data_IF_281197593758
#
_entry.id   IF_281197593758
#
_cell.length_a   1.000
_cell.length_b   1.000
_cell.length_c   1.000
_cell.angle_alpha   90.00
_cell.angle_beta   90.00
_cell.angle_gamma   90.00
#
_symmetry.space_group_name_H-M   'P 1'
#
loop_
_entity.id
_entity.type
_entity.pdbx_description
1 polymer ?
#
# COMPACT_ATOMS: atom_id res chain seq x y z
N UNK A 1 -14.19 -17.74 -23.83
CA UNK A 1 -14.15 -16.59 -23.31
C UNK A 1 -13.30 -16.08 -23.03
N UNK A 2 -13.32 -14.66 -22.86
CA UNK A 2 -12.27 -14.22 -22.52
C UNK A 2 -12.77 -14.04 -20.99
N UNK A 3 -10.80 -14.14 -20.40
CA UNK A 3 -10.62 -13.85 -18.26
C UNK A 3 -11.92 -12.87 -18.12
N UNK A 4 -13.19 -12.56 -17.22
CA UNK A 4 -13.33 -11.50 -16.28
C UNK A 4 -12.35 -10.81 -15.72
N UNK A 5 -11.44 -11.61 -15.26
CA UNK A 5 -9.97 -10.94 -14.58
C UNK A 5 -8.89 -11.04 -15.63
N UNK A 6 -8.03 -9.81 -15.20
CA UNK A 6 -6.86 -8.94 -15.54
C UNK A 6 -5.91 -8.46 -14.07
N UNK A 7 -4.93 -9.92 -13.79
CA UNK A 7 -4.17 -9.31 -13.20
C UNK A 7 -2.60 -8.70 -13.71
N UNK A 8 -2.56 -7.43 -13.37
CA UNK A 8 -1.03 -6.81 -14.34
C UNK A 8 -0.25 -6.38 -12.48
N UNK A 9 1.02 -7.42 -12.86
CA UNK A 9 2.06 -7.99 -11.72
C UNK A 9 2.83 -9.17 -11.92
N UNK A 10 3.83 -9.34 -10.97
CA UNK A 10 4.01 -10.39 -10.90
C UNK A 10 5.18 -10.56 -9.63
N UNK A 11 4.52 -10.03 -8.70
CA UNK A 11 5.06 -10.35 -7.34
C UNK A 11 4.24 -11.50 -6.68
N UNK A 12 4.87 -11.18 -5.05
CA UNK A 12 3.50 -12.37 -3.94
C UNK A 12 2.05 -12.17 -3.74
N UNK A 13 1.72 -10.17 -4.44
CA UNK A 13 0.24 -10.14 -4.71
C UNK A 13 -0.81 -10.59 -5.66
N UNK A 14 -0.09 -10.72 -6.45
CA UNK A 14 -0.19 -10.98 -8.37
C UNK A 14 -0.81 -12.79 -8.04
N UNK A 15 0.49 -13.52 -7.09
CA UNK A 15 0.51 -14.72 -7.02
C UNK A 15 -0.84 -15.11 -6.28
N UNK A 16 -1.12 -14.35 -5.09
CA UNK A 16 -2.28 -14.91 -4.17
C UNK A 16 -3.51 -14.39 -5.39
N UNK A 17 -3.55 -13.58 -5.56
CA UNK A 17 -4.75 -12.92 -6.71
C UNK A 17 -4.87 -14.08 -7.73
N UNK A 18 -4.05 -14.60 -7.84
CA UNK A 18 -4.12 -15.94 -9.50
C UNK A 18 -4.32 -17.22 -8.62
N UNK A 19 -3.81 -17.43 -7.36
CA UNK A 19 -4.64 -18.56 -6.70
C UNK A 19 -5.80 -18.28 -5.87
N UNK A 20 -6.25 -17.57 -5.36
CA UNK A 20 -7.33 -17.11 -5.31
C UNK A 20 -9.06 -17.28 -6.25
N UNK A 21 -8.19 -16.46 -7.32
CA UNK A 21 -9.63 -16.22 -8.36
C UNK A 21 -9.18 -17.72 -8.98
N UNK A 22 -8.30 -18.52 -9.86
CA UNK A 22 -8.28 -19.96 -10.37
C UNK A 22 -8.69 -21.01 -9.71
N UNK A 23 -9.63 -20.90 -8.88
CA UNK A 23 -10.06 -21.73 -7.66
C UNK A 23 -11.95 -21.67 -8.78
N UNK A 24 -11.71 -20.73 -9.10
CA UNK A 24 -13.61 -20.76 -9.59
C UNK A 24 -13.30 -20.07 -10.95
N UNK A 25 -12.39 -19.48 -12.00
CA UNK A 25 -12.57 -19.25 -13.34
C UNK A 25 -11.19 -18.56 -14.18
N UNK A 26 -10.59 -19.12 -15.04
CA UNK A 26 -9.60 -18.54 -16.20
C UNK A 26 -9.55 -17.23 -15.64
N UNK A 27 -7.91 -16.84 -15.32
CA UNK A 27 -7.68 -15.29 -15.69
C UNK A 27 -6.67 -14.88 -15.98
N UNK A 28 -6.74 -14.09 -16.52
CA UNK A 28 -5.59 -13.42 -17.20
C UNK A 28 -4.22 -12.96 -16.82
N UNK A 29 -3.68 -12.53 -16.91
CA UNK A 29 -1.93 -12.26 -16.40
C UNK A 29 -0.75 -11.42 -17.03
N UNK A 30 -1.23 -9.67 -16.92
CA UNK A 30 0.19 -9.43 -17.49
C UNK A 30 1.10 -9.17 -16.78
N UNK A 31 2.07 -9.64 -17.32
CA UNK A 31 3.60 -9.34 -17.04
C UNK A 31 4.55 -9.33 -17.81
N UNK A 32 5.84 -8.87 -16.89
CA UNK A 32 7.09 -8.60 -18.24
C UNK A 32 7.60 -10.11 -18.16
N UNK A 33 7.64 -11.01 -18.05
CA UNK A 33 8.44 -12.89 -17.87
C UNK A 33 6.49 -13.45 -17.69
N UNK A 34 6.24 -13.61 -19.03
CA UNK A 34 5.59 -14.76 -18.88
C UNK A 34 5.51 -16.17 -19.04
N UNK A 35 6.80 -16.35 -19.43
CA UNK A 35 7.22 -17.17 -20.10
C UNK A 35 7.37 -18.09 -18.73
N UNK A 36 7.67 -17.18 -17.09
CA UNK A 36 8.03 -18.15 -16.30
C UNK A 36 6.41 -18.55 -14.85
N UNK A 37 5.60 -18.52 -16.16
CA UNK A 37 4.42 -18.54 -15.60
C UNK A 37 3.78 -20.04 -15.84
N UNK A 38 3.37 -20.66 -15.17
CA UNK A 38 2.47 -21.71 -15.06
C UNK A 38 1.37 -21.58 -16.00
N UNK A 39 0.60 -22.34 -15.88
CA UNK A 39 -0.86 -22.11 -17.00
C UNK A 39 -1.57 -22.42 -15.70
N UNK A 40 -1.35 -23.14 -14.49
CA UNK A 40 -2.36 -23.75 -13.14
C UNK A 40 -1.31 -23.01 -11.84
N UNK A 41 -2.22 -22.11 -11.27
CA UNK A 41 -1.26 -21.45 -9.93
C UNK A 41 -1.85 -22.84 -8.73
N UNK A 42 -1.06 -23.45 -7.83
CA UNK A 42 -1.80 -24.38 -7.18
C UNK A 42 -2.28 -25.51 -7.06
N UNK A 43 -1.93 -25.99 -8.45
CA UNK A 43 -2.83 -26.97 -8.71
C UNK A 43 -4.20 -26.91 -9.19
N UNK A 44 -4.56 -25.59 -9.33
CA UNK A 44 -6.32 -25.18 -9.22
C UNK A 44 -6.81 -25.20 -10.48
N UNK A 45 -8.16 -25.91 -10.71
CA UNK A 45 -8.71 -26.32 -11.89
C UNK A 45 -8.85 -25.35 -13.47
N UNK A 46 -8.89 -24.08 -12.72
CA UNK A 46 -8.52 -22.92 -13.69
C UNK A 46 -7.40 -22.32 -13.77
N UNK A 47 -7.16 -22.05 -15.32
CA UNK A 47 -5.65 -21.57 -15.83
C UNK A 47 -5.60 -20.26 -15.37
N UNK A 48 -4.18 -19.65 -15.58
CA UNK A 48 -3.61 -18.46 -15.44
C UNK A 48 -2.88 -18.48 -17.29
N UNK A 49 -3.43 -17.26 -17.86
CA UNK A 49 -3.10 -17.37 -19.12
C UNK A 49 -2.12 -15.70 -18.98
N UNK A 50 -0.81 -15.97 -18.89
CA UNK A 50 -0.05 -14.99 -18.84
C UNK A 50 0.55 -14.31 -20.05
N UNK A 51 0.43 -13.20 -20.52
CA UNK A 51 1.05 -12.00 -21.50
C UNK A 51 2.07 -11.43 -21.13
N UNK A 52 2.28 -10.53 -22.08
CA UNK A 52 2.81 -8.99 -22.10
C UNK A 52 2.30 -7.88 -22.72
N UNK A 53 1.09 -8.70 -23.47
CA UNK A 53 0.53 -7.87 -24.62
C UNK A 53 -0.28 -6.71 -23.98
N UNK A 54 -0.67 -5.22 -23.24
CA UNK A 54 -1.81 -4.92 -23.02
C UNK A 54 -2.83 -4.89 -23.61
N UNK A 55 -2.72 -5.02 -25.02
CA UNK A 55 -4.80 -5.11 -25.50
C UNK A 55 -5.28 -6.51 -24.57
N UNK A 56 -4.51 -7.20 -23.99
CA UNK A 56 -5.45 -7.96 -22.94
C UNK A 56 -6.38 -7.38 -22.01
N UNK A 57 -5.92 -6.21 -22.00
CA UNK A 57 -6.25 -5.45 -21.03
C UNK A 57 -7.94 -4.94 -21.49
N UNK A 58 -8.69 -4.86 -22.93
CA UNK A 58 -9.84 -5.03 -23.58
C UNK A 58 -10.75 -6.08 -23.20
N UNK A 59 -10.46 -7.14 -22.95
CA UNK A 59 -11.00 -8.28 -22.70
C UNK A 59 -11.52 -8.14 -21.21
N UNK A 60 -10.68 -8.15 -20.25
CA UNK A 60 -11.67 -8.08 -18.89
C UNK A 60 -12.31 -7.17 -18.28
N UNK A 61 -13.49 -7.82 -17.67
CA UNK A 61 -14.09 -6.93 -16.50
C UNK A 61 -13.42 -6.12 -15.38
N UNK A 62 -12.56 -6.75 -14.55
CA UNK A 62 -11.96 -6.33 -13.69
C UNK A 62 -10.46 -6.30 -13.95
N UNK A 63 -9.80 -5.44 -13.91
CA UNK A 63 -7.87 -5.12 -13.95
C UNK A 63 -7.90 -4.47 -12.48
N UNK A 64 -6.97 -5.75 -12.03
CA UNK A 64 -6.08 -5.47 -10.44
C UNK A 64 -4.92 -5.37 -11.06
N UNK A 65 -4.55 -4.07 -10.79
CA UNK A 65 -3.21 -3.00 -10.41
C UNK A 65 -2.57 -3.68 -9.41
N UNK A 66 -1.33 -4.50 -9.45
CA UNK A 66 -0.59 -5.01 -8.11
C UNK A 66 0.82 -4.77 -8.61
N UNK A 67 1.12 -3.30 -8.44
CA UNK A 67 2.57 -3.23 -8.95
C UNK A 67 3.20 -2.32 -7.66
N UNK A 68 4.44 -1.92 -7.95
CA UNK A 68 5.46 -1.32 -6.82
C UNK A 68 4.66 -0.01 -8.10
N UNK A 69 4.77 0.87 -6.89
CA UNK A 69 4.16 2.49 -7.01
C UNK A 69 4.82 2.84 -8.17
N UNK A 70 6.40 2.70 -8.77
CA UNK A 70 7.01 3.51 -9.62
C UNK A 70 6.80 3.00 -10.83
N UNK A 71 5.95 1.75 -10.95
CA UNK A 71 5.52 0.86 -12.40
C UNK A 71 4.39 1.17 -12.44
N UNK A 72 3.42 1.67 -11.68
CA UNK A 72 1.87 1.80 -11.76
C UNK A 72 1.63 3.17 -12.92
N UNK A 73 1.88 3.87 -13.18
CA UNK A 73 1.83 4.86 -14.29
C UNK A 73 2.48 4.73 -15.27
N UNK A 74 3.37 3.71 -15.36
CA UNK A 74 3.64 3.45 -16.99
C UNK A 74 2.74 2.12 -17.39
N UNK A 75 2.59 1.00 -16.14
CA UNK A 75 1.30 0.45 -17.22
C UNK A 75 0.23 0.76 -17.24
N UNK A 76 -0.70 1.89 -16.57
CA UNK A 76 -1.78 2.33 -17.05
C UNK A 76 -1.78 2.99 -18.38
N UNK A 77 -0.72 3.58 -18.46
CA UNK A 77 -0.14 4.52 -19.41
C UNK A 77 -0.27 3.03 -20.86
N UNK A 78 -0.16 2.36 -20.57
CA UNK A 78 0.33 0.95 -21.68
C UNK A 78 -0.97 0.27 -22.11
N UNK A 79 -2.03 0.34 -21.01
CA UNK A 79 -3.62 -0.48 -20.81
C UNK A 79 -4.38 0.84 -21.25
N UNK A 80 -4.25 1.73 -20.69
CA UNK A 80 -5.10 3.02 -21.35
C UNK A 80 -6.01 3.19 -22.34
N UNK A 81 -4.95 2.76 -23.43
CA UNK A 81 -5.78 2.72 -25.45
C UNK A 81 -7.31 1.68 -25.33
N UNK A 82 -6.73 0.88 -24.70
CA UNK A 82 -7.69 -0.43 -24.76
C UNK A 82 -8.91 -0.55 -23.45
N UNK A 83 -8.57 0.09 -23.06
CA UNK A 83 -9.59 -0.02 -21.56
C UNK A 83 -11.21 0.85 -22.37
N UNK A 84 -12.14 -0.19 -21.79
CA UNK A 84 -13.69 1.04 -22.32
C UNK A 84 -14.70 0.90 -21.34
N UNK A 85 -15.44 1.52 -21.32
CA UNK A 85 -16.72 1.67 -20.87
C UNK A 85 -17.31 0.42 -20.02
N UNK A 86 -17.38 0.77 -18.75
CA UNK A 86 -18.17 -0.53 -18.12
C UNK A 86 -16.90 -1.55 -17.04
N UNK A 87 -15.29 -1.36 -17.57
CA UNK A 87 -14.59 -1.65 -17.16
C UNK A 87 -14.45 -1.43 -15.53
N UNK A 88 -13.54 -1.90 -14.66
CA UNK A 88 -13.14 -1.53 -13.29
C UNK A 88 -11.75 -1.52 -13.37
N UNK A 89 -10.96 -0.85 -12.98
CA UNK A 89 -9.59 -0.83 -12.31
C UNK A 89 -9.67 -0.64 -11.00
N UNK A 90 -8.87 -1.64 -10.76
CA UNK A 90 -8.47 -2.20 -8.96
C UNK A 90 -7.53 -2.21 -8.41
N UNK A 91 -6.92 -1.17 -7.53
CA UNK A 91 -6.01 -0.86 -6.87
C UNK A 91 -5.61 -1.86 -5.73
N UNK A 92 -4.36 -2.94 -5.69
CA UNK A 92 -4.59 -3.52 -4.05
C UNK A 92 -3.10 -3.10 -3.83
N UNK A 93 -2.19 -3.67 -2.89
CA UNK A 93 -3.31 -2.47 -1.90
C UNK A 93 -3.23 -0.86 -2.26
N UNK A 94 -4.30 -0.23 -2.24
CA UNK A 94 -4.31 1.10 -2.53
C UNK A 94 -3.77 2.27 -1.43
N UNK A 95 -2.55 2.03 -1.31
CA UNK A 95 -2.21 2.97 -0.48
C UNK A 95 -1.66 4.04 -1.43
N UNK A 96 -1.75 4.83 -2.47
CA UNK A 96 -1.58 6.15 -2.66
C UNK A 96 -2.18 6.27 -4.09
N UNK A 97 -3.40 6.18 -4.03
CA UNK A 97 -4.34 6.63 -5.17
C UNK A 97 -5.35 7.93 -5.11
N UNK A 98 -4.34 8.79 -6.40
CA UNK A 98 -4.32 10.03 -6.25
C UNK A 98 -6.51 10.37 -6.59
N UNK A 99 -6.86 11.22 -6.10
CA UNK A 99 -8.31 11.29 -6.46
C UNK A 99 -9.09 11.47 -7.69
N UNK A 100 -7.91 12.74 -8.21
CA UNK A 100 -8.00 12.46 -9.95
C UNK A 100 -7.77 11.69 -10.73
N UNK A 101 -6.93 10.72 -10.16
CA UNK A 101 -7.03 9.36 -11.26
C UNK A 101 -8.64 8.63 -11.28
N UNK A 102 -9.06 8.77 -10.20
CA UNK A 102 -10.24 8.59 -9.93
C UNK A 102 -11.70 8.88 -10.94
N UNK A 103 -11.33 10.35 -10.63
CA UNK A 103 -12.29 11.34 -11.55
C UNK A 103 -11.98 11.42 -12.82
N UNK A 104 -10.62 10.85 -13.36
CA UNK A 104 -10.14 11.06 -14.56
C UNK A 104 -10.99 9.52 -15.81
N UNK A 105 -11.16 8.60 -14.82
CA UNK A 105 -11.46 7.77 -15.32
C UNK A 105 -12.69 7.51 -14.93
N UNK A 106 -13.53 8.05 -14.68
CA UNK A 106 -15.25 7.77 -13.94
C UNK A 106 -15.50 8.52 -15.30
N UNK A 107 -15.16 9.65 -15.75
CA UNK A 107 -15.57 10.46 -16.76
C UNK A 107 -15.70 9.40 -17.83
N UNK A 108 -14.95 8.62 -18.20
CA UNK A 108 -14.67 7.92 -19.20
C UNK A 108 -15.73 6.54 -19.10
N UNK A 109 -16.54 6.57 -17.77
CA UNK A 109 -16.95 5.34 -18.05
C UNK A 109 -16.43 4.21 -17.14
N UNK A 110 -15.24 4.21 -17.07
CA UNK A 110 -14.08 3.15 -16.66
C UNK A 110 -14.69 3.61 -14.69
N UNK A 111 -14.70 2.22 -14.07
CA UNK A 111 -14.57 2.28 -12.70
C UNK A 111 -13.62 2.44 -11.72
N UNK A 112 -13.40 2.78 -10.56
CA UNK A 112 -12.19 2.59 -9.64
C UNK A 112 -12.40 2.00 -8.77
N UNK A 113 -11.69 0.93 -8.25
CA UNK A 113 -11.73 0.27 -6.93
C UNK A 113 -10.72 0.26 -5.99
N UNK A 114 -10.76 0.13 -4.93
CA UNK A 114 -9.86 0.58 -3.99
C UNK A 114 -9.65 -0.60 -3.11
N UNK A 115 -8.42 -1.70 -2.93
CA UNK A 115 -8.63 -2.44 -1.84
C UNK A 115 -7.73 -2.02 -0.72
N UNK A 116 -8.24 -1.86 0.49
CA UNK A 116 -7.48 -1.26 1.46
C UNK A 116 -5.91 -2.13 1.65
N UNK A 117 -6.28 -3.09 1.87
CA UNK A 117 -4.85 -4.26 1.85
C UNK A 117 -5.33 -5.81 1.03
N UNK A 118 -4.12 -6.14 0.56
CA UNK A 118 -4.33 -7.38 -0.05
C UNK A 118 -4.99 -8.21 0.69
N UNK A 119 -5.88 -9.47 0.07
CA UNK A 119 -6.72 -10.48 0.47
C UNK A 119 -6.18 -11.07 1.17
N UNK A 120 -5.29 -11.58 0.73
CA UNK A 120 -4.55 -13.05 1.67
C UNK A 120 -2.82 -12.32 1.24
N UNK A 121 -1.77 -12.52 2.49
CA UNK A 121 -0.62 -12.46 2.86
C UNK A 121 -0.14 -13.34 1.64
N UNK A 122 1.42 -13.53 1.39
CA UNK A 122 1.65 -14.72 0.58
C UNK A 122 2.65 -14.68 0.52
N UNK A 123 3.50 -15.82 0.37
CA UNK A 123 4.65 -16.37 0.15
C UNK A 123 5.02 -16.86 -1.68
N UNK A 124 5.88 -16.56 -2.05
CA UNK A 124 5.85 -17.11 -3.60
C UNK A 124 6.96 -18.89 -2.85
N UNK A 125 6.37 -20.12 -3.40
CA UNK A 125 7.35 -21.08 -3.43
C UNK A 125 8.08 -21.41 -4.14
N UNK A 126 7.32 -21.63 -5.47
CA UNK A 126 7.83 -21.71 -6.89
C UNK A 126 7.57 -20.74 -7.43
N UNK A 127 8.02 -19.61 -8.01
CA UNK A 127 7.55 -18.65 -9.01
C UNK A 127 6.62 -19.16 -9.93
N UNK A 128 5.82 -18.04 -10.59
CA UNK A 128 4.73 -18.39 -11.82
C UNK A 128 3.89 -19.86 -11.37
N UNK A 129 3.98 -20.70 -10.21
CA UNK A 129 3.41 -21.75 -10.01
C UNK A 129 3.07 -22.36 -8.40
N UNK A 130 3.80 -21.95 -7.65
CA UNK A 130 2.72 -22.19 -6.44
C UNK A 130 3.09 -20.98 -5.16
N UNK A 131 1.98 -20.48 -4.65
CA UNK A 131 2.11 -19.69 -3.62
C UNK A 131 1.49 -19.97 -2.76
N UNK A 132 2.01 -19.50 -1.32
CA UNK A 132 1.25 -20.21 0.29
C UNK A 132 0.75 -18.87 0.60
N UNK A 133 -0.50 -18.87 0.61
CA UNK A 133 -1.56 -18.20 1.21
C UNK A 133 -1.76 -18.16 3.03
N UNK A 134 -2.00 -17.16 3.73
CA UNK A 134 -2.46 -16.83 4.93
C UNK A 134 -3.85 -17.06 4.72
N UNK A 135 -4.21 -17.27 5.83
CA UNK A 135 -6.18 -17.53 6.06
C UNK A 135 -6.19 -16.03 5.52
N UNK A 136 -7.62 -16.07 4.98
CA UNK A 136 -8.39 -14.84 4.89
C UNK A 136 -8.78 -14.15 5.79
N UNK A 137 -8.66 -12.72 5.31
CA UNK A 137 -8.74 -11.50 6.44
C UNK A 137 -10.13 -11.59 6.63
N UNK A 138 -10.41 -11.22 7.85
CA UNK A 138 -11.79 -11.23 9.01
C UNK A 138 -13.30 -10.16 7.83
N UNK A 139 -12.02 -9.28 7.13
CA UNK A 139 -13.24 -8.36 6.53
C UNK A 139 -12.36 -7.80 4.71
N UNK A 140 -12.89 -7.55 3.92
CA UNK A 140 -12.29 -6.63 3.26
C UNK A 140 -12.73 -5.03 2.91
N UNK A 141 -11.96 -4.32 3.43
CA UNK A 141 -12.46 -2.42 3.55
C UNK A 141 -11.45 -1.93 2.25
N UNK A 142 -12.13 -1.30 1.53
CA UNK A 142 -12.61 -1.13 -0.03
C UNK A 142 -13.53 0.33 -0.30
N UNK A 143 -13.06 0.92 -1.48
CA UNK A 143 -13.56 2.09 -2.02
C UNK A 143 -14.16 1.12 -3.47
N UNK A 144 -15.19 1.54 -3.93
CA UNK A 144 -16.21 1.35 -5.13
C UNK A 144 -17.06 1.98 -5.29
N UNK A 145 -17.92 1.89 -6.59
CA UNK A 145 -19.39 2.85 -6.65
C UNK A 145 -19.80 1.18 -6.91
N UNK A 146 -20.11 0.11 -7.92
CA UNK A 146 -20.46 -0.88 -7.27
C UNK A 146 -20.36 -2.09 -6.21
N UNK A 147 -21.31 -1.67 -4.95
CA UNK A 147 -21.18 -2.33 -3.86
C UNK A 147 -21.75 -3.68 -3.82
N UNK A 148 -22.84 -4.22 -5.03
CA UNK A 148 -23.54 -5.18 -5.23
C UNK A 148 -22.26 -6.25 -5.88
N UNK A 149 -21.63 -5.84 -6.58
CA UNK A 149 -20.46 -6.68 -7.68
C UNK A 149 -19.01 -6.65 -6.46
N UNK A 150 -18.74 -5.79 -5.54
CA UNK A 150 -18.01 -6.05 -5.01
C UNK A 150 -18.10 -6.72 -3.70
N UNK A 151 -19.29 -7.01 -3.05
CA UNK A 151 -20.01 -8.41 -2.49
C UNK A 151 -19.50 -9.51 -2.84
N UNK A 152 -19.80 -9.77 -3.86
CA UNK A 152 -20.12 -10.55 -4.36
C UNK A 152 -18.55 -11.31 -4.87
N UNK A 153 -17.71 -10.28 -5.35
CA UNK A 153 -16.17 -10.40 -5.14
C UNK A 153 -15.23 -11.29 -3.85
N UNK A 154 -16.05 -10.07 -3.13
CA UNK A 154 -15.50 -10.50 -1.81
C UNK A 154 -15.36 -11.60 -1.09
N UNK A 155 -16.86 -12.45 -0.90
CA UNK A 155 -17.32 -13.37 -0.43
C UNK A 155 -16.86 -14.85 -1.51
N UNK A 156 -16.98 -14.66 -2.65
CA UNK A 156 -16.54 -15.39 -3.34
C UNK A 156 -15.28 -15.83 -3.50
N UNK A 157 -14.51 -15.06 -3.94
CA UNK A 157 -13.08 -14.95 -4.24
C UNK A 157 -12.08 -14.66 -3.06
N UNK A 158 -12.25 -14.04 -2.20
CA UNK A 158 -11.89 -13.50 -1.18
C UNK A 158 -12.50 -14.21 0.06
N UNK A 159 -13.20 -14.88 0.10
CA UNK A 159 -13.60 -15.47 1.66
C UNK A 159 -14.37 -14.54 2.66
N UNK A 160 -14.71 -13.42 2.23
CA UNK A 160 -14.64 -12.26 3.53
C UNK A 160 -15.73 -11.45 2.70
N UNK A 161 -16.07 -10.84 3.87
CA UNK A 161 -17.09 -9.42 3.46
C UNK A 161 -16.76 -8.31 3.03
N UNK A 162 -17.00 -7.49 2.60
CA UNK A 162 -16.55 -6.46 1.71
C UNK A 162 -17.85 -5.34 2.80
N UNK A 163 -16.48 -4.53 3.06
CA UNK A 163 -16.96 -2.89 4.32
C UNK A 163 -16.54 -1.99 3.37
N UNK A 164 -17.59 -1.10 3.01
CA UNK A 164 -16.91 0.05 2.18
C UNK A 164 -16.67 1.05 2.81
N UNK A 165 -15.62 2.10 2.07
CA UNK A 165 -15.72 3.43 2.61
C UNK A 165 -15.90 4.32 1.57
N UNK A 166 -16.42 5.70 2.35
CA UNK A 166 -17.20 6.43 1.74
C UNK A 166 -15.97 7.61 0.94
N UNK A 167 -14.94 7.07 0.88
CA UNK A 167 -13.78 8.10 0.11
C UNK A 167 -12.20 7.39 -0.45
N UNK A 168 -12.11 7.46 -1.65
CA UNK A 168 -11.00 6.76 -2.62
C UNK A 168 -9.72 8.04 -1.78
N UNK A 169 -10.06 9.09 -0.78
CA UNK A 169 -9.03 9.94 -0.12
C UNK A 169 -8.60 9.09 0.90
N UNK A 170 -9.70 8.14 1.50
CA UNK A 170 -9.04 7.24 2.93
C UNK A 170 -8.21 6.50 2.88
N UNK A 171 -8.03 5.91 1.39
CA UNK A 171 -6.36 5.47 1.37
C UNK A 171 -4.91 6.35 1.69
N UNK A 172 -5.10 7.29 1.25
CA UNK A 172 -4.42 8.49 1.53
C UNK A 172 -4.01 8.44 2.92
N UNK A 173 -5.31 8.67 3.77
CA UNK A 173 -5.02 9.37 5.08
C UNK A 173 -4.80 8.16 6.05
N UNK A 174 -5.67 7.03 5.79
CA UNK A 174 -5.55 5.63 6.61
C UNK A 174 -4.21 4.66 6.63
N UNK A 175 -3.18 4.68 5.68
CA UNK A 175 -1.99 4.69 5.80
C UNK A 175 -1.23 5.00 7.11
N UNK A 176 -0.73 4.34 7.73
CA UNK A 176 -0.26 5.01 8.51
C UNK A 176 1.29 4.95 8.63
N UNK A 177 1.87 4.12 7.76
CA UNK A 177 3.39 4.16 7.92
C UNK A 177 4.30 5.36 7.19
N UNK A 178 3.43 6.42 6.12
CA UNK A 178 4.33 7.44 5.53
C UNK A 178 4.35 8.33 6.69
N UNK A 179 4.04 8.45 8.06
CA UNK A 179 4.10 9.26 9.52
C UNK A 179 4.84 8.45 10.55
N UNK A 180 4.18 7.08 10.27
CA UNK A 180 5.34 6.65 11.72
C UNK A 180 6.70 6.01 11.24
N UNK A 181 6.60 5.34 10.32
CA UNK A 181 8.07 5.18 9.40
C UNK A 181 8.87 6.49 9.68
N UNK A 182 8.82 8.25 8.78
CA UNK A 182 9.48 8.82 9.44
C UNK A 182 10.04 9.42 10.57
N UNK A 183 8.66 9.35 11.13
CA UNK A 183 9.36 9.93 12.82
C UNK A 183 9.99 9.00 13.54
N UNK A 184 10.16 7.49 13.31
CA UNK A 184 11.18 6.91 14.35
C UNK A 184 12.25 7.26 13.14
N UNK A 185 12.52 7.36 12.19
CA UNK A 185 13.92 7.57 11.47
C UNK A 185 14.82 8.70 11.68
N UNK A 186 13.41 10.14 11.90
CA UNK A 186 14.40 10.92 11.76
C UNK A 186 15.09 11.18 13.44
N UNK A 187 14.30 10.36 14.74
CA UNK A 187 14.90 10.22 15.78
C UNK A 187 15.95 9.43 15.97
N UNK A 188 16.06 8.32 15.00
CA UNK A 188 17.10 7.10 15.16
C UNK A 188 17.82 7.84 14.92
N UNK A 189 18.30 8.34 13.25
CA UNK A 189 19.63 8.58 12.67
C UNK A 189 19.65 10.15 12.47
N UNK A 190 19.02 10.92 13.89
CA UNK A 190 19.73 11.83 14.06
C UNK A 190 21.19 12.69 14.19
N UNK A 191 21.55 11.74 15.03
CA UNK A 191 23.15 11.90 15.09
C UNK A 191 23.91 11.52 13.96
N UNK A 192 23.14 11.04 13.21
CA UNK A 192 24.09 9.80 12.51
C UNK A 192 24.99 10.69 11.48
N UNK A 193 26.38 10.56 11.11
CA UNK A 193 27.58 10.66 10.72
C UNK A 193 28.52 9.69 9.71
N UNK A 194 27.81 9.37 9.17
CA UNK A 194 28.19 8.15 8.23
C UNK A 194 29.36 7.17 9.03
N UNK A 195 28.96 7.07 10.63
CA UNK A 195 29.75 5.85 11.34
C UNK A 195 28.58 5.13 11.31
N UNK A 196 29.22 3.39 11.19
CA UNK A 196 28.79 2.40 11.21
C UNK A 196 27.95 2.30 12.95
N UNK A 197 27.05 1.33 12.89
CA UNK A 197 26.62 0.92 13.88
C UNK A 197 27.10 -0.83 13.95
N UNK A 198 27.21 -1.21 15.92
CA UNK A 198 27.38 -2.09 16.23
C UNK A 198 26.62 -3.19 15.82
N UNK A 199 25.14 -2.65 15.83
CA UNK A 199 24.23 -3.35 15.77
C UNK A 199 23.35 -2.99 15.04
N UNK A 200 22.19 -3.67 14.56
CA UNK A 200 20.88 -3.31 13.82
C UNK A 200 20.26 -2.93 14.95
N UNK A 201 19.06 -1.82 15.22
CA UNK A 201 18.45 -1.47 16.41
C UNK A 201 17.03 -2.17 16.03
N UNK A 202 16.06 -2.80 16.62
CA UNK A 202 15.18 -2.69 16.99
C UNK A 202 13.64 -1.34 16.23
N UNK A 203 13.43 -1.61 15.42
CA UNK A 203 12.78 -0.53 14.69
C UNK A 203 11.34 -0.09 15.82
N UNK A 204 10.39 -1.11 16.40
CA UNK A 204 9.86 -0.56 17.31
C UNK A 204 9.82 -1.16 18.47
N UNK A 205 10.39 -2.21 19.19
CA UNK A 205 11.06 -2.42 20.25
C UNK A 205 12.05 -1.51 21.18
N UNK A 206 12.58 -0.53 20.20
CA UNK A 206 13.63 0.68 20.78
C UNK A 206 12.75 1.75 19.94
N UNK A 207 11.60 1.68 20.30
CA UNK A 207 10.97 2.75 19.92
C UNK A 207 10.65 3.92 20.88
N UNK A 208 10.48 5.47 20.68
CA UNK A 208 10.95 6.39 21.70
C UNK A 208 9.34 6.97 21.62
N UNK A 209 9.54 7.81 23.02
CA UNK A 209 8.33 8.58 23.11
C UNK A 209 8.31 10.06 22.38
N UNK A 210 9.55 10.20 22.16
CA UNK A 210 9.82 11.63 21.03
C UNK A 210 9.41 11.12 19.63
N UNK A 211 9.49 9.46 19.56
CA UNK A 211 9.29 9.18 17.74
C UNK A 211 7.28 9.22 17.79
N UNK A 212 6.95 9.19 19.53
CA UNK A 212 5.43 8.98 19.60
C UNK A 212 4.98 10.55 19.57
N UNK A 213 5.51 11.31 20.09
CA UNK A 213 5.45 12.62 19.82
C UNK A 213 5.09 13.15 18.21
N UNK A 214 6.65 13.13 17.59
CA UNK A 214 6.18 13.58 15.80
C UNK A 214 5.09 13.09 15.10
N UNK A 215 5.29 11.33 15.40
CA UNK A 215 3.88 10.56 15.07
C UNK A 215 2.44 11.41 15.51
N UNK A 216 2.39 11.25 16.77
CA UNK A 216 0.87 12.16 16.82
C UNK A 216 0.79 13.59 16.34
N UNK A 217 1.97 14.44 16.05
CA UNK A 217 1.70 15.53 15.68
C UNK A 217 1.58 15.53 13.75
N UNK A 218 2.28 14.56 13.24
CA UNK A 218 2.38 14.72 12.01
C UNK A 218 0.45 14.12 11.50
N UNK A 219 0.24 13.49 12.81
CA UNK A 219 -1.17 12.63 11.98
C UNK A 219 -2.39 13.70 12.59
N UNK A 220 -1.92 14.46 13.25
CA UNK A 220 -3.37 16.03 13.61
C UNK A 220 -2.78 16.69 12.29
N UNK A 221 -1.45 17.16 11.84
CA UNK A 221 -1.48 17.77 10.98
C UNK A 221 -2.26 17.22 9.28
N UNK A 222 -1.76 15.74 9.49
CA UNK A 222 -2.41 15.02 8.25
C UNK A 222 -4.14 15.39 8.37
N UNK A 223 -4.46 14.82 9.71
CA UNK A 223 -6.05 15.30 9.48
C UNK A 223 -6.83 16.74 9.31
N UNK A 224 -6.01 17.43 9.51
CA UNK A 224 -6.10 18.98 9.08
C UNK A 224 -6.24 18.93 7.50
N UNK A 225 -5.52 18.23 6.92
CA UNK A 225 -5.37 18.15 5.12
C UNK A 225 -6.52 17.52 5.01
N UNK A 226 -6.87 16.56 5.28
CA UNK A 226 -8.20 15.81 5.23
C UNK A 226 -9.57 16.26 5.24
N UNK A 227 -9.82 17.64 6.29
CA UNK A 227 -10.81 18.15 6.65
C UNK A 227 -10.58 18.96 5.26
N UNK A 228 -9.50 19.78 4.81
CA UNK A 228 -9.72 20.86 3.65
C UNK A 228 -9.96 19.63 2.42
N UNK A 229 -8.99 18.48 2.46
CA UNK A 229 -9.32 18.31 0.85
C UNK A 229 -10.59 16.88 0.60
N UNK A 230 -11.45 16.84 1.97
CA UNK A 230 -12.84 16.20 1.47
C UNK A 230 -13.91 17.22 2.28
N UNK A 231 -14.25 18.24 1.78
CA UNK A 231 -15.27 18.98 2.45
C UNK A 231 -16.43 18.33 2.82
N UNK A 232 -16.51 17.43 1.78
CA UNK A 232 -17.95 16.26 2.54
C UNK A 232 -18.40 15.39 3.71
N UNK A 233 -16.72 15.47 4.50
CA UNK A 233 -16.74 14.59 5.39
C UNK A 233 -16.45 13.40 5.33
N UNK A 234 -16.75 12.86 4.00
CA UNK A 234 -16.85 11.59 3.87
C UNK A 234 -15.35 10.27 4.36
N UNK A 235 -14.12 10.91 4.06
CA UNK A 235 -12.96 10.99 4.70
C UNK A 235 -13.17 10.83 6.06
N UNK A 236 -13.64 11.57 6.15
CA UNK A 236 -13.59 11.71 8.18
C UNK A 236 -14.47 11.03 8.71
N UNK A 237 -15.38 10.44 8.36
CA UNK A 237 -15.96 9.38 9.18
C UNK A 237 -15.35 7.96 8.51
N UNK A 238 -14.09 8.25 8.14
CA UNK A 238 -13.51 6.87 8.21
C UNK A 238 -11.89 6.92 8.29
N UNK A 239 -11.88 7.73 8.96
CA UNK A 239 -10.60 8.38 9.69
C UNK A 239 -10.86 8.16 11.12
N UNK A 240 -9.20 7.28 11.29
CA UNK A 240 -9.31 6.92 12.48
C UNK A 240 -7.54 7.85 13.32
N UNK A 241 -7.66 8.81 14.32
CA UNK A 241 -6.62 8.84 14.75
C UNK A 241 -5.35 8.07 15.37
N UNK A 242 -4.79 8.14 15.17
CA UNK A 242 -3.38 7.16 15.81
C UNK A 242 -3.30 7.20 16.99
N UNK A 243 -4.33 8.14 17.85
CA UNK A 243 -4.83 7.52 19.33
C UNK A 243 -5.62 6.57 19.39
N UNK A 244 -6.86 7.34 18.71
CA UNK A 244 -8.06 6.22 18.87
C UNK A 244 -7.44 5.23 18.09
N UNK A 245 -6.67 4.32 17.24
CA UNK A 245 -6.07 3.21 16.47
C UNK A 245 -5.61 2.49 17.23
N UNK A 246 -4.84 3.02 18.03
CA UNK A 246 -3.90 2.05 19.39
C UNK A 246 -4.80 2.41 21.10
N UNK A 247 -5.73 2.92 20.78
CA UNK A 247 -6.77 2.59 22.34
C UNK A 247 -5.88 3.68 23.16
N UNK A 248 -5.03 4.60 23.16
CA UNK A 248 -4.24 5.31 24.04
C UNK A 248 -4.47 6.75 23.92
N UNK A 249 -3.85 7.62 25.12
CA UNK A 249 -4.38 8.94 25.02
C UNK A 249 -2.99 9.68 25.08
N UNK A 250 -1.52 9.08 25.12
CA UNK A 250 -1.04 9.80 25.29
C UNK A 250 0.65 9.31 24.60
N UNK A 251 1.70 9.92 24.24
CA UNK A 251 3.33 9.32 23.69
C UNK A 251 3.62 8.17 24.18
N UNK A 252 3.79 8.30 25.64
CA UNK A 252 4.01 7.50 25.94
C UNK A 252 3.55 6.07 26.52
N UNK A 253 2.33 6.58 26.29
CA UNK A 253 1.37 4.65 25.99
C UNK A 253 0.83 4.29 24.51
N UNK A 254 1.34 5.49 23.77
CA UNK A 254 1.77 4.82 22.41
C UNK A 254 2.97 4.40 22.17
N UNK A 255 4.34 4.88 22.65
CA UNK A 255 5.34 4.36 23.22
C UNK A 255 5.07 2.77 23.75
N UNK A 256 4.73 2.60 24.78
CA UNK A 256 4.51 1.21 25.52
C UNK A 256 3.62 0.52 24.70
N UNK A 257 2.77 0.92 24.02
CA UNK A 257 1.51 0.04 23.20
C UNK A 257 2.68 -0.48 21.82
N UNK A 258 3.28 0.07 21.43
CA UNK A 258 4.05 0.12 20.17
C UNK A 258 4.93 -1.35 20.69
N UNK A 259 5.78 -0.96 21.69
CA UNK A 259 7.03 -2.50 22.45
C UNK A 259 5.78 -3.43 22.70
N UNK A 260 4.66 -3.34 23.19
CA UNK A 260 4.30 -4.70 23.26
C UNK A 260 3.22 -5.49 22.57
N UNK A 261 3.37 -5.26 21.07
CA UNK A 261 2.57 -5.82 20.08
C UNK A 261 3.76 -6.92 19.50
N UNK A 262 3.33 -8.18 19.68
CA UNK A 262 3.97 -8.93 19.15
C UNK A 262 4.81 -9.23 18.17
N UNK A 263 4.10 -8.84 17.10
CA UNK A 263 4.59 -8.95 15.58
C UNK A 263 5.97 -7.63 15.41
N UNK A 264 5.59 -6.91 16.40
CA UNK A 264 6.86 -5.54 16.15
C UNK A 264 8.04 -5.84 16.84
N UNK A 265 8.28 -6.77 17.91
CA UNK A 265 9.39 -7.32 18.54
C UNK A 265 10.60 -7.30 18.39
N UNK A 266 10.82 -8.29 16.79
CA UNK A 266 11.80 -8.62 16.46
C UNK A 266 12.17 -7.70 14.81
N UNK A 267 11.41 -6.54 14.21
CA UNK A 267 11.52 -6.09 13.56
C UNK A 267 12.68 -5.31 14.21
N UNK A 268 14.02 -5.01 13.04
CA UNK A 268 15.00 -4.53 12.91
C UNK A 268 14.66 -3.33 11.77
N UNK A 269 15.50 -2.22 12.18
CA UNK A 269 15.50 -1.02 11.29
C UNK A 269 16.17 -1.32 10.04
N UNK A 270 16.09 -0.18 8.76
CA UNK A 270 15.85 -0.17 7.69
C UNK A 270 17.63 -0.53 7.68
N UNK A 271 18.32 -0.75 7.61
CA UNK A 271 19.69 -1.03 7.82
C UNK A 271 20.38 -2.36 6.94
N UNK A 272 21.68 -2.16 6.45
CA UNK A 272 22.20 -3.16 5.64
C UNK A 272 23.57 -3.77 6.35
N UNK A 273 23.68 -4.89 6.54
CA UNK A 273 24.82 -4.74 7.04
C UNK A 273 26.09 -4.87 6.18
N UNK A 274 27.42 -4.69 6.71
CA UNK A 274 28.74 -4.91 5.99
C UNK A 274 29.61 -5.86 6.61
N UNK A 275 30.64 -6.70 5.30
CA UNK A 275 31.56 -7.58 5.34
C UNK A 275 32.14 -7.69 6.83
N UNK A 276 32.27 -6.60 7.46
CA UNK A 276 32.73 -6.77 9.29
C UNK A 276 31.25 -6.22 9.81
N UNK A 277 30.09 -7.11 9.86
CA UNK A 277 29.15 -7.62 10.53
C UNK A 277 28.93 -5.73 11.52
N UNK A 278 28.79 -4.68 10.49
CA UNK A 278 28.83 -3.76 11.28
C UNK A 278 27.35 -3.11 10.26
N UNK A 279 26.57 -2.22 10.70
CA UNK A 279 25.35 -2.08 9.74
C UNK A 279 25.47 -0.56 9.91
N UNK A 280 24.42 -0.22 8.11
CA UNK A 280 24.79 1.32 7.93
C UNK A 280 23.17 1.42 7.57
N UNK A 281 22.54 2.92 7.90
CA UNK A 281 21.05 2.49 7.02
C UNK A 281 21.02 2.33 5.26
N UNK A 282 19.89 1.98 5.28
CA UNK A 282 19.81 1.37 3.77
C UNK A 282 18.98 2.17 3.19
N UNK A 283 19.16 3.10 3.03
CA UNK A 283 18.88 3.98 1.60
C UNK A 283 17.78 3.83 0.43
N UNK A 284 17.76 2.50 0.46
CA UNK A 284 17.24 1.96 -0.82
C UNK A 284 16.03 0.91 -0.05
N UNK A 285 16.01 0.93 0.92
CA UNK A 285 14.46 0.22 1.77
C UNK A 285 13.56 1.15 1.62
N UNK A 286 11.85 0.58 1.65
CA UNK A 286 10.99 1.16 0.97
C UNK A 286 10.60 1.93 2.34
N UNK A 287 11.48 2.27 3.37
CA UNK A 287 10.91 2.96 4.65
C UNK A 287 11.72 4.46 3.90
N UNK A 288 12.26 4.17 3.23
CA UNK A 288 12.58 5.85 2.80
C UNK A 288 12.04 5.92 1.25
N UNK A 289 11.91 4.95 0.77
CA UNK A 289 11.57 5.21 -0.76
C UNK A 289 10.17 5.28 -1.35
N UNK A 290 9.70 3.90 -0.36
CA UNK A 290 7.97 4.30 -0.63
C UNK A 290 7.51 5.00 0.33
N UNK A 291 7.77 5.24 1.76
CA UNK A 291 6.98 5.68 2.76
C UNK A 291 7.05 7.18 3.23
N UNK A 292 7.94 7.71 2.78
CA UNK A 292 8.42 9.15 2.08
C UNK A 292 7.84 9.81 1.15
N UNK A 293 7.66 8.92 0.34
CA UNK A 293 6.76 9.68 -1.03
C UNK A 293 5.11 9.59 -0.67
N UNK A 294 4.70 8.82 0.14
CA UNK A 294 3.28 9.12 1.00
C UNK A 294 3.44 10.29 1.87
N UNK A 295 4.54 10.65 2.51
CA UNK A 295 4.76 11.96 3.37
C UNK A 295 4.49 13.11 2.36
N UNK A 296 5.16 13.09 1.39
CA UNK A 296 5.65 14.25 0.14
C UNK A 296 4.09 14.53 -0.66
N UNK A 297 3.02 12.97 -0.89
CA UNK A 297 2.32 13.06 -1.02
C UNK A 297 0.28 14.22 0.06
N UNK A 298 1.10 13.65 0.78
CA UNK A 298 0.23 14.15 2.11
C UNK A 298 0.63 16.11 1.93
N UNK A 299 1.66 16.31 1.90
CA UNK A 299 2.47 17.85 1.90
C UNK A 299 2.12 18.46 1.19
N UNK A 300 2.18 17.62 -0.16
CA UNK A 300 1.74 18.54 -1.49
C UNK A 300 0.23 18.93 -1.46
N UNK A 301 -0.89 18.14 -0.68
CA UNK A 301 -2.65 18.39 -1.05
C UNK A 301 -1.97 19.50 0.37
N UNK A 302 -1.43 19.57 1.38
CA UNK A 302 -1.62 20.36 2.44
C UNK A 302 -1.30 22.01 1.68
N UNK A 303 -0.41 21.80 0.84
CA UNK A 303 0.23 23.19 0.13
C UNK A 303 -0.79 23.67 -1.25
N UNK A 304 -1.65 22.37 -1.75
CA UNK A 304 -2.71 22.99 -2.21
C UNK A 304 -4.08 23.40 -1.40
N UNK A 305 -4.15 23.40 -0.21
CA UNK A 305 -5.47 23.34 0.29
C UNK A 305 -4.61 24.85 1.39
N UNK A 306 -3.65 25.33 1.16
CA UNK A 306 -3.07 26.25 2.17
C UNK A 306 -3.05 26.07 3.92
N UNK A 307 -2.88 24.60 4.44
CA UNK A 307 -2.83 24.25 5.15
C UNK A 307 -1.27 23.44 5.60
N UNK A 308 -1.05 24.62 6.88
CA UNK A 308 0.65 24.12 7.21
C UNK A 308 0.59 22.84 7.81
N UNK A 309 1.62 22.16 7.64
CA UNK A 309 2.02 21.06 8.11
C UNK A 309 3.64 21.05 8.59
N UNK A 310 3.93 21.57 9.79
CA UNK A 310 5.20 22.03 10.46
C UNK A 310 6.07 20.81 10.04
N UNK A 311 5.26 19.89 11.46
CA UNK A 311 5.89 18.63 11.72
C UNK A 311 6.41 17.25 10.14
N UNK A 312 5.17 17.76 9.74
CA UNK A 312 5.48 16.73 8.42
C UNK A 312 7.07 17.95 7.23
N UNK A 313 6.82 19.03 7.27
CA UNK A 313 7.46 19.47 6.70
C UNK A 313 8.59 19.24 7.12
N UNK A 314 9.15 18.85 8.70
CA UNK A 314 10.44 18.44 9.17
C UNK A 314 11.17 17.43 8.81
N UNK A 315 9.83 16.07 9.33
CA UNK A 315 10.22 14.64 8.55
C UNK A 315 10.84 14.74 7.52
N UNK A 316 9.96 15.10 6.26
CA UNK A 316 10.80 15.30 5.12
C UNK A 316 12.06 15.91 4.92
N UNK A 317 12.28 17.24 5.65
CA UNK A 317 13.28 17.71 5.52
C UNK A 317 14.55 16.94 6.31
N UNK A 318 14.56 16.40 7.55
CA UNK A 318 15.33 15.66 7.63
C UNK A 318 15.74 14.20 7.17
N UNK A 319 14.47 13.98 6.34
CA UNK A 319 14.85 12.39 6.02
C UNK A 319 15.42 12.74 4.51
N UNK A 320 15.53 13.65 3.81
CA UNK A 320 16.52 14.78 2.56
C UNK A 320 17.59 14.75 3.15
N UNK A 321 17.50 15.18 4.30
CA UNK A 321 19.48 15.66 4.52
C UNK A 321 20.18 14.55 5.17
N UNK A 322 19.12 13.29 5.71
CA UNK A 322 19.87 11.89 6.43
C UNK A 322 20.56 11.19 4.91
N UNK A 323 19.49 11.44 3.42
CA UNK A 323 19.69 10.86 2.42
C UNK A 323 20.94 11.19 1.58
N UNK A 324 20.84 12.80 1.82
CA UNK A 324 22.01 13.67 1.20
C UNK A 324 23.71 13.17 1.54
N UNK A 325 23.51 12.88 2.79
CA UNK A 325 25.01 11.68 3.43
C UNK A 325 25.52 10.59 2.70
N UNK A 326 24.52 10.13 1.86
CA UNK A 326 25.42 8.98 1.05
C UNK A 326 26.30 9.30 0.35
#
# INVERSE_FOLDING_TARGET
MSPRFLICGGGNIPHSLAAALTRHEDVALLTRRPADWSSHMNGNPYAVLPTNDPRVAADAEIIFIVLPRFAIRETLEKIDPYLRADQTICFTPANDIIPELVDAYAKRGVDVACLQRVPYIARIEEYGRRVRLSPARARHMLYARDHALWREICRTYFEAPAEFLNSPLTFVFNNSNPLLHPARLVVLFRDWRKKTFTRNPLFYAEWTDESSELYIRADAEMHAVLKAADPTGACERDYESVLAHYGVSSAAELTSKLHAIEGFKLITSPMRELPDSTWLPDFTSRYFTEDIVGTRAIQTLARKFAIPTPTIDFLISQISALASLQ
#
